data_IF_142180863687
#
_entry.id   IF_142180863687
#
_cell.length_a   1.000
_cell.length_b   1.000
_cell.length_c   1.000
_cell.angle_alpha   90.00
_cell.angle_beta   90.00
_cell.angle_gamma   90.00
#
_symmetry.space_group_name_H-M   'P 1'
#
loop_
_entity.id
_entity.type
_entity.pdbx_description
1 polymer ?
#
# COMPACT_ATOMS: atom_id res chain seq x y z
N UNK A 1 -23.65 25.15 -2.96
CA UNK A 1 -23.59 23.92 -2.21
C UNK A 1 -22.54 22.80 -2.68
N UNK A 2 -21.40 23.15 -2.39
CA UNK A 2 -20.24 22.29 -2.76
C UNK A 2 -20.60 20.93 -2.28
N UNK A 3 -20.49 19.82 -3.18
CA UNK A 3 -20.34 18.60 -2.86
C UNK A 3 -19.36 18.08 -2.66
N UNK A 4 -18.62 18.16 -1.40
CA UNK A 4 -17.77 17.47 -0.93
C UNK A 4 -17.69 16.19 -0.57
N UNK A 5 -17.92 15.44 -1.39
CA UNK A 5 -17.78 14.33 -1.89
C UNK A 5 -16.37 13.28 -1.07
N UNK A 6 -16.67 13.43 0.31
CA UNK A 6 -15.84 12.59 1.01
C UNK A 6 -16.04 11.10 0.81
N UNK A 7 -15.34 10.83 -0.40
CA UNK A 7 -15.76 8.94 -0.91
C UNK A 7 -15.15 8.60 0.48
N UNK A 8 -16.29 6.80 0.44
CA UNK A 8 -16.80 6.98 1.76
C UNK A 8 -15.40 5.90 1.58
N UNK A 9 -14.72 5.73 2.27
CA UNK A 9 -13.57 4.82 2.11
C UNK A 9 -13.84 3.23 2.54
N UNK A 10 -13.37 2.60 1.42
CA UNK A 10 -14.51 1.24 2.09
C UNK A 10 -13.67 0.36 3.03
N UNK A 11 -14.01 -0.21 3.91
CA UNK A 11 -12.98 -0.51 4.75
C UNK A 11 -12.19 -1.97 4.09
N UNK A 12 -10.73 -2.12 4.06
CA UNK A 12 -9.79 -2.53 3.60
C UNK A 12 -9.24 -2.34 2.57
N UNK A 13 -9.18 -0.67 2.22
CA UNK A 13 -8.56 0.07 0.98
C UNK A 13 -7.04 0.48 1.80
N UNK A 14 -5.99 0.09 0.75
CA UNK A 14 -4.53 1.05 1.38
C UNK A 14 -4.40 1.80 0.53
N UNK A 15 -4.16 3.45 1.12
CA UNK A 15 -3.94 4.44 1.14
C UNK A 15 -2.74 5.01 1.34
N UNK A 16 -1.72 5.83 -0.21
CA UNK A 16 -0.42 6.34 -0.28
C UNK A 16 -0.60 7.98 0.95
N UNK A 17 0.10 8.11 1.68
CA UNK A 17 0.00 9.14 2.47
C UNK A 17 1.03 9.76 1.48
N UNK A 18 0.21 10.90 0.64
CA UNK A 18 0.55 12.51 -0.20
C UNK A 18 1.73 13.55 1.00
N UNK A 19 1.91 13.94 -0.13
CA UNK A 19 3.00 15.04 1.03
C UNK A 19 1.83 16.00 1.13
N UNK A 20 1.90 16.79 2.36
CA UNK A 20 0.65 17.83 2.77
C UNK A 20 -0.33 17.21 3.25
N UNK A 21 -0.01 15.96 3.18
CA UNK A 21 -1.10 15.15 4.23
C UNK A 21 -2.63 14.77 3.37
N UNK A 22 -2.77 14.61 1.98
CA UNK A 22 -3.70 13.66 1.40
C UNK A 22 -3.57 12.49 1.30
N UNK A 23 -4.10 11.89 1.09
CA UNK A 23 -4.56 10.80 1.12
C UNK A 23 -5.39 10.43 -0.28
N UNK A 24 -4.02 9.17 -0.86
CA UNK A 24 -5.05 8.68 -2.01
C UNK A 24 -5.06 6.90 -2.49
N UNK A 25 -6.41 6.80 -2.74
CA UNK A 25 -6.55 5.16 -2.69
C UNK A 25 -5.75 4.46 -3.68
N UNK A 26 -4.95 3.69 -3.35
CA UNK A 26 -3.98 3.01 -3.88
C UNK A 26 -3.95 1.69 -4.59
N UNK A 27 -5.02 0.92 -3.86
CA UNK A 27 -5.16 -0.71 -3.83
C UNK A 27 -6.44 -0.49 -2.96
N UNK A 28 -7.65 -1.52 -3.47
CA UNK A 28 -8.97 -1.33 -3.52
C UNK A 28 -9.07 -3.40 -2.68
N UNK A 29 -9.56 -3.89 -1.33
CA UNK A 29 -9.80 -4.34 -1.06
C UNK A 29 -10.13 -5.75 -2.10
N UNK A 30 -9.78 -6.69 -2.35
CA UNK A 30 -10.57 -7.85 -3.46
C UNK A 30 -10.93 -8.74 -2.45
N UNK A 31 -11.27 -8.82 -1.18
CA UNK A 31 -11.14 -9.79 -0.64
C UNK A 31 -10.22 -11.11 -0.41
N UNK A 32 -9.93 -11.70 0.78
CA UNK A 32 -9.06 -12.89 1.51
C UNK A 32 -8.73 -12.27 2.73
N UNK A 33 -7.23 -13.30 2.49
CA UNK A 33 -6.60 -13.04 4.17
C UNK A 33 -5.43 -12.03 4.05
N UNK A 34 -5.69 -11.19 3.75
CA UNK A 34 -4.01 -10.43 3.23
C UNK A 34 -4.02 -9.42 3.59
N UNK A 35 -3.29 -8.34 4.24
CA UNK A 35 -3.29 -7.27 4.85
C UNK A 35 -1.72 -6.46 4.43
N UNK A 36 -1.46 -5.29 4.48
CA UNK A 36 -0.46 -4.26 4.12
C UNK A 36 1.00 -4.71 4.76
N UNK A 37 0.67 -5.38 6.19
CA UNK A 37 1.98 -5.56 6.81
C UNK A 37 2.55 -7.14 6.32
N UNK A 38 1.96 -8.05 5.38
CA UNK A 38 2.42 -9.39 5.28
C UNK A 38 3.47 -8.62 3.92
N UNK A 39 3.62 -7.22 3.32
CA UNK A 39 4.82 -7.22 2.60
C UNK A 39 5.56 -6.78 3.18
N UNK A 40 5.70 -6.59 4.65
CA UNK A 40 6.71 -6.59 5.74
C UNK A 40 7.29 -8.33 5.88
N UNK A 41 6.26 -8.79 6.43
CA UNK A 41 6.34 -10.19 6.81
C UNK A 41 7.42 -11.15 6.04
N UNK A 42 6.47 -11.34 4.66
CA UNK A 42 7.02 -12.08 3.31
C UNK A 42 8.29 -11.46 2.93
N UNK A 43 7.91 -10.55 2.80
CA UNK A 43 9.23 -9.89 1.70
C UNK A 43 10.27 -9.37 2.23
N UNK A 44 10.26 -9.24 3.58
CA UNK A 44 10.87 -8.03 4.15
C UNK A 44 11.45 -6.63 4.00
N UNK A 45 10.40 -6.21 2.71
CA UNK A 45 10.31 -4.76 2.26
C UNK A 45 9.36 -4.02 3.31
N UNK A 46 9.63 -2.69 3.21
CA UNK A 46 9.11 -1.68 3.86
C UNK A 46 9.48 -1.51 5.46
N UNK A 47 9.12 -0.50 6.20
CA UNK A 47 9.45 -0.47 7.52
C UNK A 47 8.22 0.25 7.92
N UNK A 48 7.80 -0.74 9.20
CA UNK A 48 6.35 -0.90 9.93
C UNK A 48 6.31 0.63 10.66
N UNK A 49 5.45 0.99 11.13
CA UNK A 49 5.48 2.41 11.91
C UNK A 49 4.41 2.42 12.63
N UNK A 50 3.74 3.33 13.52
CA UNK A 50 2.62 4.15 13.99
C UNK A 50 2.39 5.45 13.74
N UNK A 51 0.75 5.93 13.06
CA UNK A 51 1.02 7.23 12.77
C UNK A 51 0.42 7.76 14.28
N UNK A 52 0.00 8.67 14.56
CA UNK A 52 -0.61 9.63 15.06
C UNK A 52 -1.17 9.13 16.23
N UNK A 53 -2.21 8.51 15.62
CA UNK A 53 -3.73 7.93 15.61
C UNK A 53 -3.43 6.63 15.69
N UNK A 54 -2.10 5.64 16.30
CA UNK A 54 -2.21 4.40 16.45
C UNK A 54 -2.42 3.24 15.29
N UNK A 55 -2.32 3.98 13.75
CA UNK A 55 -2.48 2.99 12.97
C UNK A 55 -1.42 2.50 12.26
N UNK A 56 -1.63 1.32 11.64
CA UNK A 56 -0.15 0.62 11.01
C UNK A 56 -0.21 1.17 9.80
N UNK A 57 1.28 1.58 9.48
CA UNK A 57 2.06 2.34 8.52
C UNK A 57 3.06 1.84 7.85
N UNK A 58 3.02 1.61 6.34
CA UNK A 58 4.43 1.05 5.66
C UNK A 58 4.81 1.51 5.27
N UNK A 59 6.26 2.23 5.37
CA UNK A 59 7.20 3.02 5.03
C UNK A 59 8.08 2.16 3.99
N UNK A 60 8.05 2.70 2.60
CA UNK A 60 9.24 2.30 1.87
C UNK A 60 10.17 3.34 1.28
N UNK A 61 11.71 2.80 1.28
CA UNK A 61 12.09 3.76 0.22
C UNK A 61 11.66 2.99 -1.40
N UNK A 62 12.11 3.87 -1.91
CA UNK A 62 12.33 4.07 -3.91
C UNK A 62 12.65 3.14 -4.69
N UNK A 63 13.73 2.21 -4.05
CA UNK A 63 14.35 1.00 -4.63
C UNK A 63 13.28 -0.42 -3.86
N UNK A 64 13.08 -0.12 -2.70
CA UNK A 64 11.90 -1.60 -2.18
C UNK A 64 11.03 -1.74 -2.96
N UNK A 65 10.06 -0.23 -3.36
CA UNK A 65 9.22 -0.32 -4.59
C UNK A 65 9.17 -0.53 -5.81
N UNK A 66 10.25 -0.75 -6.57
CA UNK A 66 10.82 -1.11 -7.72
C UNK A 66 11.58 -2.56 -7.40
N UNK A 67 11.64 -3.63 -6.63
CA UNK A 67 12.14 -4.73 -6.14
C UNK A 67 10.56 -5.26 -6.25
N UNK A 68 9.76 -4.58 -5.47
CA UNK A 68 8.30 -5.44 -4.98
C UNK A 68 7.64 -6.01 -6.33
N UNK A 69 7.78 -5.43 -7.32
CA UNK A 69 7.29 -6.35 -8.55
C UNK A 69 7.89 -7.17 -9.09
N UNK A 70 9.17 -7.57 -8.94
CA UNK A 70 9.82 -8.80 -9.34
C UNK A 70 9.39 -10.07 -8.12
N UNK A 71 9.37 -9.17 -6.91
CA UNK A 71 9.27 -10.64 -5.78
C UNK A 71 7.90 -11.16 -6.15
N UNK A 72 6.50 -10.05 -6.14
CA UNK A 72 5.10 -10.24 -6.69
C UNK A 72 5.49 -11.66 -8.00
N UNK A 73 6.06 -11.03 -8.97
CA UNK A 73 5.99 -11.93 -9.97
C UNK A 73 6.67 -13.58 -9.92
N UNK A 74 7.43 -13.51 -9.05
CA UNK A 74 8.37 -14.35 -8.36
C UNK A 74 7.46 -15.29 -7.90
N UNK A 75 6.74 -15.12 -6.64
CA UNK A 75 6.17 -15.43 -5.91
C UNK A 75 4.47 -15.76 -5.46
N UNK A 76 3.57 -15.21 -6.96
CA UNK A 76 2.44 -15.28 -7.34
C UNK A 76 1.70 -16.54 -7.53
N UNK A 77 2.25 -17.39 -7.18
CA UNK A 77 1.69 -18.72 -7.21
C UNK A 77 1.69 -19.23 -5.96
N UNK A 78 2.94 -19.01 -5.24
CA UNK A 78 2.59 -19.31 -3.56
C UNK A 78 1.77 -18.19 -2.66
N UNK A 79 1.63 -17.08 -2.42
CA UNK A 79 0.71 -16.09 -2.01
C UNK A 79 -0.54 -15.62 -2.60
N UNK A 80 -1.24 -15.59 -1.60
CA UNK A 80 -2.64 -14.92 -2.07
C UNK A 80 -2.84 -13.95 -3.22
N UNK A 81 -3.55 -13.81 -4.31
CA UNK A 81 -4.07 -12.90 -4.98
C UNK A 81 -4.17 -11.66 -5.04
N UNK A 82 -4.72 -11.39 -3.98
CA UNK A 82 -4.98 -9.72 -3.44
C UNK A 82 -3.60 -9.18 -2.92
N UNK A 83 -2.57 -9.95 -2.21
CA UNK A 83 -1.47 -9.78 -1.77
C UNK A 83 -0.50 -9.56 -2.90
N UNK A 84 -0.61 -10.25 -4.31
CA UNK A 84 -0.05 -9.87 -5.29
C UNK A 84 -0.49 -8.43 -6.03
N UNK A 85 -1.46 -8.89 -5.98
CA UNK A 85 -2.29 -7.06 -7.09
C UNK A 85 -1.64 -6.19 -6.28
N UNK A 86 -2.30 -6.11 -4.27
CA UNK A 86 -1.57 -4.55 -3.78
C UNK A 86 0.08 -4.67 -4.34
N UNK A 87 1.38 -5.80 -4.48
CA UNK A 87 2.21 -5.24 -4.28
C UNK A 87 2.19 -4.46 -6.17
N UNK A 88 1.82 -5.21 -6.30
CA UNK A 88 1.97 -4.38 -8.40
C UNK A 88 1.16 -3.00 -7.97
N UNK A 89 0.20 -2.73 -7.49
CA UNK A 89 -0.28 -1.76 -7.12
C UNK A 89 0.50 -0.09 -6.46
N UNK A 90 0.76 -0.91 -5.43
CA UNK A 90 1.93 -0.01 -5.12
C UNK A 90 3.24 0.19 -5.53
N UNK A 91 3.68 -0.24 -6.53
CA UNK A 91 4.70 -0.27 -7.56
C UNK A 91 4.06 0.50 -8.55
N UNK A 92 3.29 0.10 -9.42
CA UNK A 92 2.43 1.00 -10.27
C UNK A 92 2.38 2.46 -9.71
N UNK A 93 1.66 2.43 -8.48
CA UNK A 93 2.11 4.20 -7.89
C UNK A 93 3.22 4.64 -7.66
N UNK A 94 3.80 3.99 -7.07
CA UNK A 94 5.42 4.52 -7.03
C UNK A 94 6.12 4.70 -8.58
N UNK A 95 5.56 4.11 -9.63
CA UNK A 95 6.34 4.58 -11.25
C UNK A 95 5.26 5.89 -11.58
N UNK A 96 4.20 5.82 -11.21
CA UNK A 96 3.39 7.16 -11.65
C UNK A 96 4.15 8.30 -10.72
N UNK A 97 4.13 8.03 -9.61
CA UNK A 97 4.29 9.07 -8.43
C UNK A 97 6.06 9.21 -7.88
N UNK A 98 7.18 9.78 -8.79
CA UNK A 98 8.69 9.25 -8.35
C UNK A 98 8.98 10.14 -7.59
N UNK A 99 9.29 9.42 -6.06
CA UNK A 99 9.67 9.93 -4.82
C UNK A 99 10.91 9.14 -4.00
N UNK A 100 11.78 9.97 -3.32
CA UNK A 100 12.70 9.16 -2.62
C UNK A 100 12.10 7.76 -1.77
N UNK A 101 10.91 8.43 -0.81
CA UNK A 101 10.10 7.73 0.11
C UNK A 101 8.70 7.57 -0.14
N UNK A 102 7.72 6.37 0.28
CA UNK A 102 6.21 6.64 0.39
C UNK A 102 5.88 5.71 1.70
N UNK A 103 4.74 5.95 2.00
CA UNK A 103 3.96 5.63 3.21
C UNK A 103 2.87 5.23 2.69
N UNK A 104 2.40 4.01 3.35
CA UNK A 104 1.25 3.27 2.98
C UNK A 104 0.26 3.06 4.36
N UNK A 105 -1.02 3.25 4.28
CA UNK A 105 -1.73 3.03 5.58
C UNK A 105 -2.73 2.05 5.42
N UNK A 106 -2.82 1.02 5.96
CA UNK A 106 -4.31 0.12 6.00
C UNK A 106 -5.60 1.00 6.31
N UNK A 107 -6.21 1.02 5.59
CA UNK A 107 -8.09 1.50 6.33
C UNK A 107 -8.76 0.31 6.41
N UNK A 108 -8.34 -0.38 7.31
CA UNK A 108 -9.40 -1.34 7.48
C UNK A 108 -10.16 -0.89 8.43
#
# INVERSE_FOLDING_TARGET
>A
MSDTSTGQVESGTVLALEPGGSRVVVHQDQGGEYELIHIHDFFQLGEPERDASGRDVLTFDSSSLMKLKALADAYSFDYEEGLILLCLDLHRYALANPRESYSFLDDL
#
